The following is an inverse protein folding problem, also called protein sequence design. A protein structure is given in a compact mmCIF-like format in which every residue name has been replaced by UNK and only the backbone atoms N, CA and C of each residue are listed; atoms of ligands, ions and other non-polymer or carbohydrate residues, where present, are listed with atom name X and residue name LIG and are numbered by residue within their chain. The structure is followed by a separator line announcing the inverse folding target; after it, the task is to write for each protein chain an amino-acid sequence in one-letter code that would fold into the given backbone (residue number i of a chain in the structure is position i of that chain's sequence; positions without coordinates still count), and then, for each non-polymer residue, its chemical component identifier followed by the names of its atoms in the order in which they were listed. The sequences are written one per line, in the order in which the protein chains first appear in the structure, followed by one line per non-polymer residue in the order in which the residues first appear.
data_IF_259205542936
#
_entry.id   IF_259205542936
#
_cell.length_a   1.000
_cell.length_b   1.000
_cell.length_c   1.000
_cell.angle_alpha   90.00
_cell.angle_beta   90.00
_cell.angle_gamma   90.00
#
_symmetry.space_group_name_H-M   'P 1'
#
loop_
_entity.id
_entity.type
_entity.pdbx_description
1 polymer ?
#
# COMPACT_ATOMS: atom_id res chain seq x y z
N UNK A 1 -22.69 -4.81 7.91
CA UNK A 1 -22.17 -4.97 8.82
C UNK A 1 -21.03 -4.25 8.54
N UNK A 2 -20.71 -2.68 9.43
CA UNK A 2 -19.62 -2.39 9.53
C UNK A 2 -18.78 -2.24 10.97
N UNK A 3 -17.77 -1.97 11.04
CA UNK A 3 -16.71 -1.49 11.94
C UNK A 3 -17.64 -0.41 12.58
N UNK A 4 -16.88 0.05 14.06
CA UNK A 4 -16.87 1.56 14.48
C UNK A 4 -15.74 2.78 14.14
N UNK A 5 -16.13 3.79 13.95
CA UNK A 5 -15.03 4.55 13.86
C UNK A 5 -13.49 4.79 14.42
N UNK A 6 -14.20 4.25 16.28
CA UNK A 6 -12.80 4.39 16.86
C UNK A 6 -12.06 3.04 16.03
N UNK A 7 -12.02 2.06 15.88
CA UNK A 7 -11.62 0.69 15.75
C UNK A 7 -11.31 0.57 14.11
N UNK A 8 -12.00 1.41 13.19
CA UNK A 8 -11.35 1.75 11.85
C UNK A 8 -9.94 2.22 11.85
N UNK A 9 -10.23 3.88 12.61
CA UNK A 9 -8.74 3.97 12.87
C UNK A 9 -7.63 3.56 14.18
N UNK A 10 -7.81 2.76 15.04
CA UNK A 10 -6.76 1.90 15.70
C UNK A 10 -6.42 1.12 14.48
N UNK A 11 -7.55 0.09 13.86
CA UNK A 11 -7.26 -1.27 12.54
C UNK A 11 -5.87 -0.27 11.54
N UNK A 12 -6.09 0.82 11.09
CA UNK A 12 -5.35 1.59 10.24
C UNK A 12 -4.07 2.04 10.48
N UNK A 13 -3.73 2.89 12.38
CA UNK A 13 -2.92 3.05 12.75
C UNK A 13 -1.90 1.93 13.01
N UNK A 14 -2.87 0.58 13.33
CA UNK A 14 -1.61 -0.74 13.75
C UNK A 14 -1.34 -1.17 12.19
N UNK A 15 -1.91 -1.10 11.24
CA UNK A 15 -1.29 -1.59 9.56
C UNK A 15 -0.11 -0.82 9.18
N UNK A 16 -0.16 0.78 9.29
CA UNK A 16 0.28 1.48 8.40
C UNK A 16 1.08 1.96 9.65
N UNK A 17 0.78 2.59 10.69
CA UNK A 17 2.09 3.65 11.48
C UNK A 17 2.56 2.35 12.73
N UNK A 18 2.29 0.87 12.99
CA UNK A 18 2.85 0.10 13.74
C UNK A 18 2.11 0.34 15.17
N UNK A 19 1.26 1.46 15.55
CA UNK A 19 0.39 1.77 16.92
C UNK A 19 -0.03 -0.07 17.47
N UNK A 20 -0.21 -0.15 18.58
CA UNK A 20 -1.05 -0.99 19.35
C UNK A 20 -2.35 -0.43 19.54
N UNK A 21 -3.15 -2.32 19.50
CA UNK A 21 -4.80 -1.58 19.75
C UNK A 21 -4.81 -2.17 21.24
N UNK A 22 -5.53 -2.07 22.11
CA UNK A 22 -5.39 -1.92 23.37
C UNK A 22 -7.07 -2.77 23.62
N UNK A 23 -7.40 -3.70 24.65
CA UNK A 23 -8.59 -4.53 24.84
C UNK A 23 -9.14 -5.22 24.27
N UNK A 24 -8.00 -5.86 23.21
CA UNK A 24 -8.28 -6.74 21.98
C UNK A 24 -7.08 -8.12 21.90
N UNK A 25 -7.30 -9.25 21.67
CA UNK A 25 -6.18 -10.10 21.94
C UNK A 25 -5.83 -10.41 23.30
N UNK A 26 -4.91 -10.03 23.67
CA UNK A 26 -3.89 -10.88 25.32
C UNK A 26 -4.25 -9.47 26.29
N UNK A 27 -3.88 -9.85 27.56
CA UNK A 27 -3.50 -8.63 28.06
C UNK A 27 -3.06 -7.37 28.27
N UNK A 28 -2.07 -7.55 27.26
CA UNK A 28 -1.15 -6.63 26.53
C UNK A 28 -2.16 -6.09 25.45
N UNK A 29 -2.95 -6.42 25.11
CA UNK A 29 -3.89 -5.89 23.57
C UNK A 29 -3.08 -6.54 22.31
N UNK A 30 -3.27 -6.19 21.10
CA UNK A 30 -2.65 -6.54 20.01
C UNK A 30 -1.66 -5.50 19.90
N UNK A 31 -0.47 -6.39 19.87
CA UNK A 31 1.05 -5.81 19.68
C UNK A 31 1.37 -5.47 18.21
N UNK A 32 2.15 -4.32 18.56
CA UNK A 32 2.77 -3.96 17.19
C UNK A 32 3.95 -4.78 17.27
N UNK A 33 4.64 -4.91 15.94
CA UNK A 33 5.89 -5.47 15.31
C UNK A 33 6.50 -4.80 16.41
N UNK A 34 7.98 -5.62 16.28
CA UNK A 34 8.96 -5.22 17.29
C UNK A 34 10.15 -4.16 16.63
N UNK A 35 9.91 -4.01 15.31
CA UNK A 35 10.42 -3.35 14.27
C UNK A 35 9.01 -2.93 13.06
N UNK A 36 8.79 -1.96 13.28
CA UNK A 36 7.77 -1.26 12.46
C UNK A 36 7.60 -2.16 10.90
N UNK A 37 8.96 -1.33 10.42
CA UNK A 37 8.76 -2.24 8.98
C UNK A 37 8.53 -1.47 8.07
N UNK A 38 8.44 -2.19 6.44
CA UNK A 38 7.90 -1.49 5.77
C UNK A 38 6.95 -1.95 5.11
N UNK A 39 5.14 -1.55 4.41
CA UNK A 39 4.47 -1.87 3.95
C UNK A 39 5.45 -1.14 2.11
N UNK A 40 4.70 -2.47 1.04
CA UNK A 40 5.02 -2.21 -0.18
C UNK A 40 4.77 -1.94 -1.12
N UNK A 41 4.17 -0.77 -1.90
CA UNK A 41 3.36 -0.75 -2.94
C UNK A 41 3.81 -0.73 -4.20
N UNK A 42 2.50 -1.65 -4.61
CA UNK A 42 3.04 -2.20 -6.31
C UNK A 42 2.26 -1.30 -7.09
N UNK A 43 2.26 -1.37 -8.34
CA UNK A 43 1.23 -1.31 -9.78
C UNK A 43 0.77 -2.61 -10.33
N UNK A 44 0.02 -2.51 -10.61
CA UNK A 44 -0.88 -2.74 -11.38
C UNK A 44 -1.64 -3.10 -12.81
N UNK A 45 -1.71 -3.96 -13.57
CA UNK A 45 -2.34 -3.98 -14.89
C UNK A 45 -3.55 -4.17 -14.81
N UNK A 46 -4.36 -5.07 -14.05
CA UNK A 46 -5.63 -5.13 -14.20
C UNK A 46 -6.03 -5.21 -12.46
N UNK A 47 -6.77 -5.29 -12.05
CA UNK A 47 -7.17 -5.69 -10.30
C UNK A 47 -6.55 -7.19 -9.91
N UNK A 48 -5.91 -7.03 -9.00
CA UNK A 48 -5.34 -7.96 -8.27
C UNK A 48 -5.96 -8.91 -7.79
N UNK A 49 -7.58 -8.74 -7.29
CA UNK A 49 -8.64 -9.25 -6.86
C UNK A 49 -8.46 -9.55 -5.31
N UNK A 50 -9.07 -10.08 -4.52
CA UNK A 50 -9.19 -10.07 -2.97
C UNK A 50 -8.53 -11.46 -3.07
N UNK A 51 -8.77 -12.30 -3.53
CA UNK A 51 -7.90 -13.57 -3.76
C UNK A 51 -6.37 -13.69 -4.11
N UNK A 52 -6.34 -13.00 -4.99
CA UNK A 52 -4.67 -12.79 -5.48
C UNK A 52 -3.84 -12.43 -4.38
N UNK A 53 -2.54 -12.24 -5.07
CA UNK A 53 -1.43 -11.83 -4.02
C UNK A 53 -0.57 -10.64 -5.13
N UNK A 54 0.53 -10.06 -4.70
CA UNK A 54 1.24 -8.75 -4.90
C UNK A 54 1.72 -9.30 -6.07
N UNK A 55 2.03 -10.31 -6.56
CA UNK A 55 2.03 -10.79 -7.95
C UNK A 55 1.14 -10.78 -9.26
N UNK A 56 -0.27 -10.71 -8.49
CA UNK A 56 -1.29 -10.86 -9.29
C UNK A 56 -1.49 -9.54 -10.05
N UNK A 57 -1.40 -10.16 -11.66
CA UNK A 57 -1.67 -8.74 -12.26
C UNK A 57 -0.72 -7.73 -12.41
N UNK A 58 0.72 -7.80 -11.84
CA UNK A 58 1.59 -6.78 -11.08
C UNK A 58 2.65 -6.51 -12.37
N UNK A 59 2.95 -5.17 -12.56
CA UNK A 59 3.50 -4.23 -13.87
C UNK A 59 4.86 -5.28 -13.21
N UNK A 60 5.71 -5.11 -14.96
CA UNK A 60 6.92 -6.32 -15.07
C UNK A 60 7.56 -5.09 -16.43
N UNK A 61 7.28 -3.66 -16.48
CA UNK A 61 8.95 -3.64 -17.02
C UNK A 61 10.08 -3.66 -16.38
N UNK A 62 11.12 -2.64 -17.50
CA UNK A 62 12.49 -3.22 -17.05
C UNK A 62 12.50 -2.34 -16.03
N UNK A 63 13.61 -2.80 -14.63
CA UNK A 63 13.61 -1.61 -13.85
C UNK A 63 12.54 -1.66 -12.33
N UNK A 64 11.30 -2.29 -12.83
CA UNK A 64 10.62 -2.32 -11.73
C UNK A 64 10.89 -3.02 -10.74
N UNK A 65 9.90 -2.36 -9.34
CA UNK A 65 10.10 -2.57 -8.21
C UNK A 65 9.67 -2.19 -7.30
N UNK A 66 8.84 -2.89 -6.24
CA UNK A 66 7.68 -2.54 -4.82
C UNK A 66 8.61 -1.02 -4.49
N UNK A 67 7.84 -0.06 -3.62
CA UNK A 67 8.62 1.09 -3.38
C UNK A 67 7.93 0.52 -2.32
N UNK A 68 9.23 0.64 -0.96
CA UNK A 68 9.12 0.64 0.42
C UNK A 68 8.55 1.52 1.44
N UNK A 69 7.36 1.68 2.06
CA UNK A 69 6.63 2.71 2.72
C UNK A 69 6.86 2.36 4.16
N UNK A 70 7.61 3.22 4.65
CA UNK A 70 8.07 3.30 6.57
C UNK A 70 6.65 3.33 6.99
N UNK A 71 6.47 1.83 7.90
CA UNK A 71 5.40 1.94 8.92
C UNK A 71 5.14 2.78 9.95
N UNK A 72 4.51 4.03 9.62
CA UNK A 72 5.24 5.66 10.32
C UNK A 72 4.22 6.28 10.05
N UNK A 73 3.68 7.50 10.74
CA UNK A 73 3.36 8.59 10.38
C UNK A 73 4.04 9.29 9.43
N UNK A 74 5.61 9.53 9.29
CA UNK A 74 6.12 9.56 7.98
C UNK A 74 5.98 8.92 6.44
N UNK A 75 5.51 8.04 6.57
CA UNK A 75 5.32 7.40 5.32
C UNK A 75 4.01 6.67 5.30
N UNK A 76 2.39 7.24 6.55
CA UNK A 76 1.12 6.97 6.40
C UNK A 76 0.72 8.38 7.38
N UNK A 77 -0.12 9.19 6.28
CA UNK A 77 -0.94 9.88 7.24
C UNK A 77 -2.89 8.83 7.11
N UNK A 78 -2.73 9.08 8.69
CA UNK A 78 -4.28 8.33 9.26
C UNK A 78 -5.13 9.08 9.74
N UNK A 79 -6.20 9.46 9.25
CA UNK A 79 -7.42 10.32 10.25
C UNK A 79 -8.88 9.25 10.00
N UNK A 80 -9.04 9.29 10.94
CA UNK A 80 -10.21 8.48 10.98
C UNK A 80 -10.01 7.03 10.08
N UNK A 81 -11.32 6.92 9.25
CA UNK A 81 -11.12 5.44 8.09
C UNK A 81 -10.41 5.71 7.28
N UNK A 82 -9.47 6.83 7.37
CA UNK A 82 -8.92 7.09 5.90
C UNK A 82 -6.90 6.49 6.03
N UNK A 83 -6.57 6.68 5.21
CA UNK A 83 -4.84 6.83 5.22
C UNK A 83 -4.89 7.30 3.41
N UNK A 84 -3.92 7.87 4.02
CA UNK A 84 -2.92 8.59 2.93
C UNK A 84 -1.31 8.56 2.79
N UNK A 85 -0.81 8.23 1.44
CA UNK A 85 0.48 8.48 1.55
C UNK A 85 1.42 9.32 2.23
N UNK A 86 2.33 9.81 3.03
CA UNK A 86 2.50 11.10 3.90
C UNK A 86 3.75 11.50 2.81
N UNK A 87 4.50 11.03 2.01
CA UNK A 87 6.01 11.55 1.43
C UNK A 87 5.25 10.93 -0.38
N UNK A 88 6.17 11.17 -0.81
CA UNK A 88 6.22 11.04 -2.62
C UNK A 88 6.65 9.18 -2.70
N UNK A 89 5.27 8.44 -3.25
CA UNK A 89 6.20 7.05 -3.38
C UNK A 89 6.78 7.57 -5.14
N UNK A 90 7.59 7.21 -5.58
CA UNK A 90 8.62 7.25 -6.63
C UNK A 90 8.87 5.88 -7.15
N UNK A 91 8.56 5.13 -8.10
CA UNK A 91 8.87 4.17 -8.53
C UNK A 91 10.32 3.88 -9.26
N UNK A 92 11.01 2.65 -9.49
CA UNK A 92 12.25 3.03 -10.36
C UNK A 92 11.69 3.25 -11.93
N UNK A 93 12.64 3.98 -12.49
CA UNK A 93 12.22 4.71 -13.76
C UNK A 93 12.17 3.76 -14.63
N UNK A 94 11.19 3.56 -15.91
CA UNK A 94 11.55 2.21 -16.96
C UNK A 94 12.72 2.56 -17.27
N UNK A 95 13.01 1.62 -17.91
CA UNK A 95 14.18 1.48 -18.67
C UNK A 95 13.86 0.58 -20.18
N UNK A 96 12.82 -0.18 -20.38
CA UNK A 96 12.40 -1.17 -20.91
C UNK A 96 10.92 -1.75 -20.79
N UNK A 97 10.53 -1.87 -22.10
CA UNK A 97 9.02 -2.63 -22.02
C UNK A 97 7.85 -1.61 -22.21
N UNK A 98 6.76 -1.72 -22.12
CA UNK A 98 5.43 -0.82 -21.82
C UNK A 98 4.32 -1.36 -21.36
N UNK A 99 3.68 -0.51 -20.97
CA UNK A 99 2.50 -1.35 -20.01
C UNK A 99 1.48 0.11 -19.63
N UNK A 100 0.66 -0.21 -18.76
CA UNK A 100 -0.31 0.92 -18.32
C UNK A 100 -0.80 0.20 -16.88
N UNK A 101 -0.52 0.87 -16.00
CA UNK A 101 -0.74 0.47 -14.53
C UNK A 101 -2.23 0.93 -14.43
N UNK A 102 -3.14 0.15 -13.69
CA UNK A 102 -4.50 0.92 -13.91
C UNK A 102 -4.97 0.67 -12.37
N UNK A 103 -4.30 -0.43 -11.43
CA UNK A 103 -4.75 -0.70 -10.05
C UNK A 103 -3.02 -0.45 -9.13
N UNK A 104 -3.49 -0.24 -8.09
CA UNK A 104 -2.31 -0.49 -6.76
C UNK A 104 -2.24 -1.42 -5.89
N UNK A 105 -1.41 -1.79 -5.48
CA UNK A 105 -1.84 -2.76 -4.09
C UNK A 105 -0.82 -2.42 -3.21
N UNK A 106 -0.97 -2.26 -1.71
CA UNK A 106 -0.20 -2.04 -0.55
C UNK A 106 0.07 -3.78 0.13
N UNK A 107 0.93 -3.94 0.27
CA UNK A 107 1.24 -5.68 0.79
C UNK A 107 2.94 -5.59 1.41
N UNK A 108 2.98 -6.89 1.58
CA UNK A 108 4.06 -7.37 3.05
C UNK A 108 5.46 -7.33 2.64
N UNK A 109 5.51 -7.50 1.38
CA UNK A 109 6.89 -8.31 0.47
C UNK A 109 7.37 -7.87 -0.38
N UNK A 110 8.46 -7.05 -0.38
CA UNK A 110 9.33 -6.60 -1.49
C UNK A 110 9.30 -7.41 -2.77
N UNK A 111 9.36 -8.26 -3.04
CA UNK A 111 9.25 -9.22 -3.82
C UNK A 111 8.64 -10.60 -4.11
N UNK A 112 8.11 -11.19 -5.19
CA UNK A 112 7.11 -12.39 -5.02
C UNK A 112 5.62 -12.30 -4.27
N UNK A 113 5.12 -13.18 -4.09
CA UNK A 113 3.67 -13.30 -3.61
C UNK A 113 3.18 -12.37 -2.27
N UNK A 114 3.75 -12.22 -1.72
CA UNK A 114 3.33 -11.25 -0.34
C UNK A 114 1.31 -10.99 -0.04
N UNK A 115 1.34 -11.22 0.84
CA UNK A 115 0.29 -10.46 1.38
C UNK A 115 -0.60 -8.72 0.58
N UNK A 116 -1.72 -9.20 -0.08
CA UNK A 116 -2.33 -7.83 -0.33
C UNK A 116 -2.95 -7.63 1.17
N UNK A 117 -2.53 -6.33 1.52
CA UNK A 117 -3.91 -5.85 2.81
C UNK A 117 -4.58 -4.65 2.36
N UNK A 118 -4.26 -4.03 0.92
CA UNK A 118 -5.36 -2.74 -0.05
C UNK A 118 -4.70 -3.17 -0.87
N UNK A 119 -5.84 -3.25 -1.98
CA UNK A 119 -5.81 -2.07 -3.59
C UNK A 119 -6.63 -1.99 -3.73
N UNK A 120 -6.70 -0.75 -4.80
CA UNK A 120 -7.47 -0.03 -5.57
C UNK A 120 -7.47 -0.06 -6.78
N UNK A 121 -8.28 0.58 -7.22
CA UNK A 121 -8.47 1.34 -9.14
C UNK A 121 -7.52 2.75 -9.09
N UNK A 122 -6.63 2.56 -10.11
CA UNK A 122 -6.13 4.04 -10.07
C UNK A 122 -7.55 5.32 -10.80
N UNK A 123 -7.28 6.20 -10.53
CA UNK A 123 -8.68 7.36 -10.59
C UNK A 123 -7.87 7.61 -12.47
N UNK A 124 -6.80 7.62 -12.62
CA UNK A 124 -6.49 7.93 -14.26
C UNK A 124 -4.89 6.37 -14.05
N UNK A 125 -5.29 5.55 -15.25
CA UNK A 125 -3.91 5.45 -15.65
C UNK A 125 -2.88 5.82 -15.93
N UNK A 126 -1.87 5.03 -15.61
CA UNK A 126 0.09 5.39 -15.26
C UNK A 126 0.13 4.64 -16.55
N UNK A 127 0.10 5.34 -17.94
CA UNK A 127 1.15 4.67 -19.02
C UNK A 127 2.48 5.03 -19.01
N UNK A 128 3.45 3.57 -18.49
CA UNK A 128 5.00 3.61 -18.87
C UNK A 128 5.50 2.99 -19.90
N UNK A 129 6.94 3.68 -20.06
CA UNK A 129 7.64 3.27 -21.30
C UNK A 129 8.90 3.75 -20.88
N UNK A 130 10.10 3.28 -21.24
CA UNK A 130 11.38 3.62 -21.14
C UNK A 130 11.08 5.39 -21.30
N UNK A 131 12.14 5.59 -19.89
CA UNK A 131 11.77 7.19 -19.66
C UNK A 131 11.64 7.92 -18.71
N UNK A 132 10.24 7.24 -18.41
CA UNK A 132 8.81 7.25 -17.63
C UNK A 132 9.23 7.01 -16.43
N UNK A 133 9.06 7.66 -15.16
CA UNK A 133 9.19 7.54 -13.89
C UNK A 133 7.72 7.13 -13.21
N UNK A 134 7.21 6.36 -12.45
CA UNK A 134 5.68 6.13 -12.35
C UNK A 134 5.96 7.01 -10.86
N UNK A 135 5.02 7.75 -9.90
CA UNK A 135 4.93 7.80 -9.22
C UNK A 135 3.51 8.51 -8.35
N UNK A 136 3.27 8.27 -7.01
CA UNK A 136 2.70 8.99 -5.89
C UNK A 136 2.58 10.18 -5.41
N UNK A 137 1.81 11.60 -6.04
CA UNK A 137 2.92 12.60 -4.70
C UNK A 137 2.30 12.66 -3.40
N UNK A 138 2.56 12.98 -2.80
CA UNK A 138 2.19 12.95 -1.56
C UNK A 138 1.05 13.57 -1.42
N UNK A 139 -0.28 12.26 -0.27
CA UNK A 139 -1.53 12.55 -0.67
C UNK A 139 -1.86 12.08 -1.48
N UNK A 140 -1.90 11.20 -2.55
CA UNK A 140 -2.51 10.55 -3.97
C UNK A 140 -2.57 9.25 -4.16
N UNK A 141 -2.57 8.72 -2.58
CA UNK A 141 -2.85 6.95 -3.03
C UNK A 141 -3.68 6.64 -1.92
N UNK A 142 -5.00 6.85 -1.81
CA UNK A 142 -6.16 6.83 -1.13
C UNK A 142 -6.63 5.88 -0.28
N UNK A 143 -6.64 5.10 0.48
CA UNK A 143 -7.23 4.05 0.95
C UNK A 143 -8.23 4.40 2.16
N UNK A 144 -9.78 3.92 1.78
CA UNK A 144 -10.79 3.89 2.87
C UNK A 144 -11.25 2.87 3.81
N UNK A 145 -11.52 2.70 5.14
CA UNK A 145 -12.49 1.88 5.08
C UNK A 145 -14.13 2.19 5.56
N UNK A 146 -14.82 1.28 5.20
CA UNK A 146 -16.37 1.54 5.74
C UNK A 146 -16.79 1.56 6.67
#
# INVERSE_FOLDING_TARGET
MSKGNTFENDLLLHVFQNAAIALIGDASGLQPSAAAGSLYVSLHTADPGEAGDQTTSECAYTSYARVAVARTAGGWTVTANAVENAGAITFPACTGGSETATYFAVGTSSAGAGKILYSGALTAGLAISSGITPAFAAGELDITED
#
